data_IF_595459084598
#
_entry.id   IF_595459084598
#
_cell.length_a   1.000
_cell.length_b   1.000
_cell.length_c   1.000
_cell.angle_alpha   90.00
_cell.angle_beta   90.00
_cell.angle_gamma   90.00
#
_symmetry.space_group_name_H-M   'P 1'
#
loop_
_entity.id
_entity.type
_entity.pdbx_description
1 polymer ?
#
# COMPACT_ATOMS: atom_id res chain seq x y z
N UNK A 1 -13.47 -31.79 -0.68
CA UNK A 1 -13.40 -30.69 -0.67
C UNK A 1 -13.46 -29.96 -2.22
N UNK A 2 -14.46 -29.36 -2.42
CA UNK A 2 -14.93 -28.28 -3.85
C UNK A 2 -14.26 -27.07 -3.66
N UNK A 3 -13.15 -26.90 -4.05
CA UNK A 3 -13.10 -25.17 -4.41
C UNK A 3 -13.97 -24.04 -4.46
N UNK A 4 -14.33 -23.21 -3.67
CA UNK A 4 -14.87 -22.22 -3.98
C UNK A 4 -14.32 -20.97 -4.92
N UNK A 5 -14.77 -20.99 -6.19
CA UNK A 5 -14.32 -19.80 -7.03
C UNK A 5 -14.85 -18.89 -7.47
N UNK A 6 -14.34 -17.87 -6.60
CA UNK A 6 -15.42 -16.31 -7.30
C UNK A 6 -14.02 -15.44 -8.15
N UNK A 7 -14.62 -15.12 -8.99
CA UNK A 7 -14.04 -14.12 -9.92
C UNK A 7 -14.38 -13.02 -9.55
N UNK A 8 -15.20 -12.80 -9.20
CA UNK A 8 -15.07 -11.20 -8.28
C UNK A 8 -15.45 -11.51 -6.87
N UNK A 9 -14.52 -12.10 -6.56
CA UNK A 9 -14.20 -11.56 -4.87
C UNK A 9 -13.55 -10.23 -4.54
N UNK A 10 -14.12 -9.62 -3.59
CA UNK A 10 -14.19 -8.14 -2.93
C UNK A 10 -12.64 -8.21 -1.95
N UNK A 11 -12.22 -7.01 -3.10
CA UNK A 11 -11.12 -6.07 -1.81
C UNK A 11 -10.83 -6.50 -0.92
N UNK A 12 -12.08 -6.18 -0.01
CA UNK A 12 -12.57 -6.04 1.22
C UNK A 12 -13.92 -6.67 2.00
N UNK A 13 -14.43 -7.77 2.69
CA UNK A 13 -15.30 -8.43 2.77
C UNK A 13 -16.55 -7.77 3.59
N UNK A 14 -16.14 -6.18 4.55
CA UNK A 14 -17.22 -5.42 4.64
C UNK A 14 -17.09 -4.14 4.42
N UNK A 15 -17.93 -3.34 3.46
CA UNK A 15 -17.85 -1.88 3.00
C UNK A 15 -17.95 -0.92 4.19
N UNK A 16 -19.07 -1.31 5.44
CA UNK A 16 -19.08 -0.46 6.23
C UNK A 16 -18.52 -0.29 6.94
N UNK A 17 -17.19 -0.62 7.19
CA UNK A 17 -16.14 -0.38 8.57
C UNK A 17 -15.22 0.81 7.77
N UNK A 18 -14.68 1.46 9.11
CA UNK A 18 -13.80 2.65 8.73
C UNK A 18 -12.98 2.28 10.05
N UNK A 19 -11.76 2.56 9.27
CA UNK A 19 -10.80 2.68 10.59
C UNK A 19 -9.75 3.81 10.95
N UNK A 20 -9.36 4.49 9.98
CA UNK A 20 -8.49 5.40 9.78
C UNK A 20 -9.16 6.93 8.62
N UNK A 21 -10.60 6.35 8.44
CA UNK A 21 -11.10 7.40 7.46
C UNK A 21 -10.85 9.22 7.57
N UNK A 22 -10.97 9.32 9.16
CA UNK A 22 -10.57 10.82 9.52
C UNK A 22 -9.23 10.92 9.93
N UNK A 23 -8.32 10.29 9.72
CA UNK A 23 -6.89 10.38 10.20
C UNK A 23 -6.20 11.17 9.24
N UNK A 24 -6.23 12.67 9.96
CA UNK A 24 -5.06 13.50 8.96
C UNK A 24 -3.85 13.36 8.90
N UNK A 25 -3.13 13.57 7.97
CA UNK A 25 -2.10 12.47 7.24
C UNK A 25 -1.05 13.89 6.56
N UNK A 26 -0.04 14.57 7.07
CA UNK A 26 0.96 15.20 7.13
C UNK A 26 1.77 14.58 5.69
N UNK A 27 2.25 15.67 4.57
CA UNK A 27 2.47 14.97 3.71
C UNK A 27 4.26 15.02 3.64
N UNK A 28 4.61 14.59 3.30
CA UNK A 28 6.30 14.12 3.23
C UNK A 28 6.75 13.76 2.10
N UNK A 29 7.69 14.66 1.43
CA UNK A 29 8.72 13.75 -0.24
C UNK A 29 9.72 13.26 0.84
N UNK A 30 9.67 12.26 -0.27
CA UNK A 30 10.84 11.23 0.41
C UNK A 30 12.37 11.83 -0.50
N UNK A 31 12.96 11.47 0.44
CA UNK A 31 14.33 11.90 -0.56
C UNK A 31 15.12 10.70 -0.78
N UNK A 32 15.65 10.24 -1.84
CA UNK A 32 16.14 9.16 -2.07
C UNK A 32 15.10 7.78 -2.27
N UNK A 33 15.81 5.93 -2.43
CA UNK A 33 15.06 5.31 -2.38
C UNK A 33 14.21 5.29 -1.02
N UNK A 34 13.73 5.87 -0.37
CA UNK A 34 12.95 5.75 0.99
C UNK A 34 11.50 5.88 1.03
N UNK A 35 10.72 5.49 -0.14
CA UNK A 35 9.02 5.67 -0.39
C UNK A 35 8.52 4.73 1.01
N UNK A 36 9.20 3.84 1.41
CA UNK A 36 8.37 2.75 2.43
C UNK A 36 8.63 3.73 3.78
N UNK A 37 9.42 4.07 3.92
CA UNK A 37 9.90 4.50 5.49
C UNK A 37 9.30 5.94 5.57
N UNK A 38 9.12 6.62 4.87
CA UNK A 38 8.61 7.69 4.31
C UNK A 38 7.01 7.93 4.50
N UNK A 39 6.54 6.81 4.08
CA UNK A 39 4.67 6.53 3.83
C UNK A 39 4.65 5.91 5.28
N UNK A 40 5.29 4.88 5.63
CA UNK A 40 4.92 4.95 7.13
C UNK A 40 5.17 5.80 7.96
N UNK A 41 5.93 6.55 8.17
CA UNK A 41 6.36 7.74 8.75
C UNK A 41 5.19 8.83 8.64
N UNK A 42 4.60 9.04 7.42
CA UNK A 42 3.19 10.13 7.38
C UNK A 42 2.14 9.20 7.94
N UNK A 43 2.04 7.87 8.12
CA UNK A 43 0.91 7.08 8.54
C UNK A 43 1.01 6.85 10.05
N UNK A 44 2.24 6.90 10.65
CA UNK A 44 2.33 7.13 12.44
C UNK A 44 2.60 8.89 12.67
N UNK A 45 2.32 9.80 11.92
CA UNK A 45 2.48 11.14 12.18
C UNK A 45 4.17 11.72 12.37
N UNK A 46 5.12 10.75 11.82
CA UNK A 46 6.11 10.71 12.27
C UNK A 46 7.68 11.40 11.20
N UNK A 47 8.66 11.03 12.01
CA UNK A 47 9.55 11.58 10.95
C UNK A 47 10.21 10.15 10.49
N UNK A 48 10.77 10.21 8.58
CA UNK A 48 11.11 9.02 7.95
C UNK A 48 11.96 8.28 8.81
N UNK A 49 13.00 9.37 9.48
CA UNK A 49 14.28 8.66 10.20
C UNK A 49 14.02 8.06 10.99
N UNK A 50 13.12 8.25 11.94
CA UNK A 50 12.14 6.88 12.73
C UNK A 50 11.94 5.66 12.65
N UNK A 51 11.95 5.51 11.05
CA UNK A 51 12.06 4.43 10.68
C UNK A 51 13.05 3.55 9.60
N UNK A 52 13.97 4.16 9.64
CA UNK A 52 14.85 4.15 8.59
C UNK A 52 15.85 3.16 9.61
N UNK A 53 16.63 1.77 8.74
CA UNK A 53 17.24 0.76 9.19
C UNK A 53 16.43 0.02 10.29
N UNK A 54 14.90 0.33 10.84
CA UNK A 54 14.47 -0.66 11.78
C UNK A 54 13.73 -1.72 10.96
N UNK A 55 13.48 -1.70 9.91
CA UNK A 55 12.82 -2.39 8.80
C UNK A 55 13.29 -3.03 7.88
N UNK A 56 12.17 -4.22 7.79
CA UNK A 56 13.47 -4.04 5.62
C UNK A 56 12.29 -3.75 4.49
N UNK A 57 12.33 -3.60 3.73
CA UNK A 57 11.89 -2.04 2.70
C UNK A 57 10.95 -3.18 2.24
N UNK A 58 11.53 -4.40 1.95
CA UNK A 58 11.16 -5.44 0.67
C UNK A 58 9.83 -6.74 1.80
N UNK A 59 9.65 -6.64 3.29
CA UNK A 59 8.82 -7.15 3.91
C UNK A 59 7.86 -6.60 4.51
N UNK A 60 6.64 -6.99 4.13
CA UNK A 60 4.95 -6.02 5.11
C UNK A 60 5.03 -6.35 6.58
N UNK A 61 5.90 -7.60 6.75
CA UNK A 61 5.79 -8.10 8.36
C UNK A 61 6.19 -7.36 9.26
N UNK A 62 7.57 -6.45 8.73
CA UNK A 62 8.45 -5.69 9.16
C UNK A 62 7.73 -4.46 9.23
N UNK A 63 6.63 -4.12 8.25
CA UNK A 63 5.74 -2.56 8.19
C UNK A 63 5.11 -2.80 8.98
N UNK A 64 4.43 -3.84 8.86
CA UNK A 64 3.27 -3.78 10.25
C UNK A 64 4.01 -3.98 11.58
N UNK A 65 4.84 -4.58 12.19
CA UNK A 65 5.61 -4.59 13.43
C UNK A 65 5.94 -3.59 14.15
N UNK A 66 6.85 -1.92 12.87
CA UNK A 66 7.75 -0.51 13.53
C UNK A 66 5.60 0.02 13.44
N UNK A 67 4.73 -0.70 12.93
CA UNK A 67 3.63 0.61 13.20
C UNK A 67 2.71 -0.06 14.25
N UNK A 68 2.81 -1.13 14.83
CA UNK A 68 2.14 -1.32 16.32
C UNK A 68 2.17 -0.48 17.04
N UNK A 69 3.35 -0.01 17.61
CA UNK A 69 3.38 0.96 18.80
C UNK A 69 2.73 2.14 18.63
N UNK A 70 1.79 2.58 17.28
CA UNK A 70 0.89 3.57 16.48
C UNK A 70 -0.17 3.06 16.57
N UNK A 71 -0.70 1.90 17.44
CA UNK A 71 -1.99 1.18 16.61
C UNK A 71 -2.19 0.91 15.94
N UNK A 72 -1.60 0.99 14.90
CA UNK A 72 -1.92 0.44 13.31
C UNK A 72 -1.36 -1.07 13.22
N UNK A 73 -1.97 -1.64 12.42
CA UNK A 73 -1.12 -2.50 11.94
C UNK A 73 -1.50 -2.88 10.19
N UNK A 74 -1.11 -3.83 9.39
CA UNK A 74 -1.32 -3.96 7.99
C UNK A 74 -2.11 -4.97 7.65
N UNK A 75 -3.65 -4.99 7.31
CA UNK A 75 -4.13 -6.01 6.66
C UNK A 75 -4.15 -5.90 5.14
N UNK A 76 -3.73 -7.52 4.66
CA UNK A 76 -3.50 -7.59 3.11
C UNK A 76 -5.08 -8.08 2.50
N UNK A 77 -5.22 -6.63 1.51
CA UNK A 77 -6.30 -7.24 0.42
C UNK A 77 -6.52 -7.85 -0.85
N UNK A 78 -7.27 -8.53 -0.74
CA UNK A 78 -7.51 -9.37 -1.83
C UNK A 78 -6.79 -8.88 -3.28
N UNK A 79 -5.47 -9.10 -3.88
CA UNK A 79 -5.37 -8.28 -4.87
C UNK A 79 -4.50 -9.40 -5.94
N UNK A 80 -4.08 -8.97 -6.91
CA UNK A 80 -2.92 -9.94 -7.62
C UNK A 80 -2.44 -8.74 -8.67
N UNK A 81 -1.70 -9.19 -9.89
CA UNK A 81 -0.88 -8.02 -10.72
C UNK A 81 -1.33 -7.56 -11.47
N UNK A 82 -3.17 -7.59 -11.10
CA UNK A 82 -3.91 -6.34 -12.29
C UNK A 82 -3.32 -5.00 -11.97
N UNK A 83 -3.79 -4.18 -13.02
CA UNK A 83 -3.63 -2.49 -13.10
C UNK A 83 -3.86 -1.88 -11.94
N UNK A 84 -3.79 -0.88 -11.16
CA UNK A 84 -4.30 -0.04 -10.44
C UNK A 84 -5.57 0.10 -10.55
N UNK A 85 -6.03 0.32 -11.80
CA UNK A 85 -7.36 1.39 -12.28
C UNK A 85 -8.65 -0.02 -11.95
N UNK A 86 -8.04 -1.10 -12.22
CA UNK A 86 -9.41 -2.41 -12.01
C UNK A 86 -10.05 -2.27 -10.04
N UNK A 87 -8.89 -1.64 -9.27
CA UNK A 87 -8.96 -1.60 -8.01
C UNK A 87 -9.68 -0.33 -7.21
N UNK A 88 -9.58 0.75 -7.68
CA UNK A 88 -9.27 2.16 -7.89
C UNK A 88 -11.16 2.31 -6.96
N UNK A 89 -12.29 2.01 -8.02
CA UNK A 89 -13.69 2.14 -7.58
C UNK A 89 -13.63 1.60 -6.62
N UNK A 90 -13.51 0.19 -6.66
CA UNK A 90 -13.55 -0.22 -4.85
C UNK A 90 -12.74 0.72 -3.55
N UNK A 91 -11.76 0.56 -3.98
CA UNK A 91 -10.92 1.04 -2.65
C UNK A 91 -11.44 2.44 -2.30
N UNK A 92 -11.59 3.53 -3.04
CA UNK A 92 -12.16 4.47 -3.13
C UNK A 92 -13.67 4.51 -2.30
N UNK A 93 -14.29 3.63 -2.82
CA UNK A 93 -15.88 3.44 -2.14
C UNK A 93 -15.45 2.61 -0.92
N UNK A 94 -14.47 2.61 -0.54
CA UNK A 94 -14.37 1.82 1.07
C UNK A 94 -14.09 3.06 1.89
N UNK A 95 -14.06 3.98 1.17
CA UNK A 95 -13.39 5.61 1.77
C UNK A 95 -12.78 5.49 3.31
N UNK A 96 -11.85 4.93 3.77
CA UNK A 96 -10.61 4.42 4.34
C UNK A 96 -9.04 4.58 3.86
N UNK A 97 -7.87 4.41 4.97
CA UNK A 97 -6.88 4.35 4.73
C UNK A 97 -5.99 3.10 4.30
N UNK A 98 -5.61 2.99 3.19
CA UNK A 98 -4.60 2.05 2.33
C UNK A 98 -3.30 2.40 2.08
N UNK A 99 -2.25 1.41 2.14
CA UNK A 99 -1.17 1.50 1.68
C UNK A 99 -1.37 0.70 0.06
N UNK A 100 -0.79 1.76 -1.27
CA UNK A 100 -0.96 0.91 -2.43
C UNK A 100 0.82 0.61 -2.80
N UNK A 101 1.45 -0.70 -3.09
CA UNK A 101 2.54 -0.94 -4.11
C UNK A 101 2.06 -0.81 -5.12
N UNK A 102 2.94 -0.28 -5.71
CA UNK A 102 3.14 -1.12 -7.41
C UNK A 102 4.19 -1.27 -8.32
N UNK A 103 4.61 -2.00 -9.08
CA UNK A 103 5.94 -2.10 -9.97
C UNK A 103 6.27 -1.10 -10.87
N UNK A 104 7.06 -0.25 -10.86
CA UNK A 104 7.61 0.82 -11.51
C UNK A 104 7.87 0.97 -12.82
N UNK A 105 7.64 -0.35 -13.72
CA UNK A 105 7.81 -0.96 -14.85
C UNK A 105 6.88 -1.02 -15.68
N UNK A 106 6.75 -0.79 -16.80
CA UNK A 106 5.51 -1.44 -17.73
C UNK A 106 5.78 -2.73 -18.65
N UNK A 107 7.18 -3.09 -18.23
CA UNK A 107 7.06 -3.85 -19.12
C UNK A 107 6.83 -5.44 -18.08
N UNK A 108 5.96 -6.59 -18.31
CA UNK A 108 5.40 -7.64 -18.17
C UNK A 108 6.46 -8.51 -17.83
N UNK A 109 7.56 -9.03 -18.80
CA UNK A 109 8.72 -9.58 -18.68
C UNK A 109 9.83 -9.21 -17.92
N UNK A 110 9.46 -7.78 -17.20
CA UNK A 110 10.94 -7.58 -15.76
C UNK A 110 9.75 -7.75 -14.38
N UNK A 111 8.43 -7.82 -14.49
CA UNK A 111 7.60 -8.44 -13.40
C UNK A 111 8.05 -9.42 -13.49
N UNK A 112 7.55 -10.46 -14.63
CA UNK A 112 7.02 -11.75 -14.10
C UNK A 112 9.04 -12.48 -14.49
N UNK A 113 9.83 -12.14 -14.73
CA UNK A 113 11.02 -12.49 -14.88
C UNK A 113 11.70 -13.03 -13.49
N UNK A 114 12.64 -13.63 -13.42
CA UNK A 114 13.67 -14.27 -12.55
C UNK A 114 14.45 -13.22 -11.71
N UNK A 115 14.66 -13.26 -10.32
CA UNK A 115 15.47 -12.56 -10.18
C UNK A 115 16.74 -12.59 -10.44
N UNK A 116 17.82 -11.50 -10.83
CA UNK A 116 19.19 -11.06 -10.83
C UNK A 116 19.77 -11.62 -9.62
N UNK A 117 21.22 -11.65 -9.83
CA UNK A 117 22.22 -12.25 -8.67
C UNK A 117 22.40 -11.95 -7.17
N UNK A 118 21.45 -10.45 -7.33
CA UNK A 118 21.45 -10.37 -5.86
C UNK A 118 19.91 -10.39 -5.28
N UNK A 119 19.12 -11.02 -5.93
CA UNK A 119 17.36 -11.71 -5.64
C UNK A 119 16.39 -10.63 -5.84
N UNK A 120 17.15 -9.35 -6.89
CA UNK A 120 16.07 -8.25 -7.31
C UNK A 120 15.11 -8.73 -8.37
N UNK A 121 13.92 -8.10 -8.66
CA UNK A 121 13.26 -8.57 -10.23
C UNK A 121 13.35 -7.26 -10.91
N UNK A 122 12.45 -6.24 -9.82
CA UNK A 122 12.33 -5.29 -10.96
C UNK A 122 11.66 -4.03 -9.67
N UNK A 123 11.87 -2.46 -10.08
CA UNK A 123 11.80 -1.32 -9.32
C UNK A 123 9.99 -1.36 -8.94
N UNK A 124 9.95 -1.29 -7.54
CA UNK A 124 8.44 -0.64 -6.81
C UNK A 124 8.47 0.57 -6.49
N UNK A 125 7.51 1.30 -5.88
CA UNK A 125 6.78 2.18 -5.48
C UNK A 125 5.54 1.50 -4.87
N UNK A 126 5.56 2.79 -3.48
CA UNK A 126 4.88 2.65 -2.69
C UNK A 126 4.12 4.24 -2.23
N UNK A 127 2.51 4.44 -2.27
CA UNK A 127 1.67 5.43 -1.95
C UNK A 127 0.59 5.31 -0.55
N UNK A 128 -0.19 6.35 -0.29
CA UNK A 128 -0.84 5.79 0.93
C UNK A 128 -2.43 6.55 0.19
N UNK A 129 -3.18 6.04 0.02
CA UNK A 129 -4.38 5.90 -0.60
C UNK A 129 -5.66 6.39 0.47
N UNK A 130 -5.92 7.96 0.46
CA UNK A 130 -6.78 8.06 1.75
C UNK A 130 -8.23 8.30 1.37
N UNK A 131 -8.91 7.76 1.43
CA UNK A 131 -10.43 8.17 1.07
C UNK A 131 -10.67 8.10 -0.96
N UNK A 132 -10.38 9.52 -1.20
CA UNK A 132 -10.35 9.95 -2.47
C UNK A 132 -9.11 10.17 -2.94
N UNK A 133 -7.78 10.08 -2.40
CA UNK A 133 -7.07 10.80 -2.50
C UNK A 133 -5.60 9.79 -2.74
N UNK A 134 -5.06 9.92 -3.08
CA UNK A 134 -3.82 9.87 -3.27
C UNK A 134 -2.63 10.34 -3.14
N UNK A 135 -1.59 9.95 -1.95
CA UNK A 135 -0.51 10.78 -1.16
C UNK A 135 0.90 10.00 -1.84
N UNK A 136 1.11 10.59 -2.83
CA UNK A 136 2.83 10.13 -3.02
C UNK A 136 3.86 10.93 -2.42
N UNK A 137 4.84 9.65 -1.78
CA UNK A 137 5.98 10.43 -1.02
C UNK A 137 7.28 10.72 -2.18
N UNK A 138 6.71 10.25 -3.32
CA UNK A 138 7.54 10.64 -4.55
C UNK A 138 7.83 12.28 -5.22
N UNK A 139 6.55 13.00 -4.58
CA UNK A 139 6.48 13.92 -5.10
C UNK A 139 5.82 14.90 -4.05
N UNK A 140 5.40 14.13 -2.81
CA UNK A 140 5.23 14.88 -1.27
C UNK A 140 3.95 15.44 -1.57
N UNK A 141 3.11 15.15 -2.66
CA UNK A 141 1.60 16.12 -3.38
C UNK A 141 0.46 14.97 -2.96
N UNK A 142 -0.63 15.30 -2.42
CA UNK A 142 -1.69 14.62 -2.96
C UNK A 142 -2.63 14.96 -4.01
N UNK A 143 -3.17 13.86 -4.48
CA UNK A 143 -3.79 14.20 -6.57
C UNK A 143 -5.43 13.15 -5.75
N UNK A 144 -5.78 13.71 -6.76
CA UNK A 144 -7.65 12.45 -7.45
C UNK A 144 -6.79 11.18 -7.61
N UNK A 145 -7.44 9.95 -6.06
CA UNK A 145 -7.30 8.99 -7.12
C UNK A 145 -7.26 8.26 -7.96
N UNK A 146 -8.42 8.71 -8.54
CA UNK A 146 -8.50 8.37 -10.24
C UNK A 146 -7.90 9.23 -11.61
N UNK A 147 -7.18 10.35 -11.13
CA UNK A 147 -6.27 10.82 -11.65
C UNK A 147 -4.83 10.51 -11.63
N UNK A 148 -4.18 9.75 -10.19
CA UNK A 148 -3.16 9.74 -10.44
C UNK A 148 -2.64 8.66 -11.47
N UNK A 149 -1.27 8.73 -11.85
CA UNK A 149 -0.45 8.17 -12.97
C UNK A 149 -0.14 6.78 -12.35
N UNK A 150 -0.19 6.10 -10.80
CA UNK A 150 -0.05 4.74 -10.63
C UNK A 150 -1.48 4.04 -10.97
N UNK A 151 -2.23 4.18 -11.33
CA UNK A 151 -3.51 3.15 -12.40
C UNK A 151 -3.27 2.90 -13.56
N UNK A 152 -2.19 3.13 -13.88
CA UNK A 152 -1.57 2.02 -15.29
C UNK A 152 -0.53 1.09 -14.94
N UNK A 153 -0.27 1.32 -14.00
CA UNK A 153 0.57 -0.13 -12.94
C UNK A 153 0.38 -0.73 -12.75
N UNK A 154 0.78 -1.93 -12.25
CA UNK A 154 0.63 -3.68 -12.15
C UNK A 154 0.73 -3.08 -10.26
N UNK A 155 -0.42 -3.89 -9.83
CA UNK A 155 -0.35 -3.89 -8.57
C UNK A 155 0.43 -4.55 -7.80
N UNK A 156 1.77 -4.46 -6.77
CA UNK A 156 2.68 -5.30 -6.14
C UNK A 156 1.52 -5.77 -4.95
N UNK A 157 1.16 -5.22 -3.87
CA UNK A 157 0.29 -5.16 -3.07
C UNK A 157 -0.69 -4.42 -2.64
N UNK A 158 -1.48 -4.68 -2.09
CA UNK A 158 -2.53 -3.44 -1.96
C UNK A 158 -2.97 -4.20 0.01
N UNK A 159 -2.34 -2.92 0.86
CA UNK A 159 -3.49 -3.26 2.23
C UNK A 159 -3.65 -2.09 2.91
N UNK A 160 -4.60 -2.79 3.56
CA UNK A 160 -5.79 -1.67 4.54
C UNK A 160 -5.18 -1.45 5.80
N UNK A 161 -5.60 -0.63 6.37
CA UNK A 161 -4.27 0.26 7.84
C UNK A 161 -5.28 -0.13 8.51
N UNK A 162 -5.35 -1.00 9.16
CA UNK A 162 -6.28 -1.53 10.39
C UNK A 162 -5.88 -1.05 12.14
N UNK A 163 -6.87 -1.28 13.01
CA UNK A 163 -6.61 -1.19 14.68
C UNK A 163 -5.36 -2.54 14.84
N UNK A 164 -4.79 -2.78 15.82
CA UNK A 164 -3.72 -3.40 16.74
C UNK A 164 -4.64 -5.22 17.01
N UNK A 165 -5.67 -4.68 17.14
CA UNK A 165 -6.79 -5.19 17.91
C UNK A 165 -7.41 -6.01 17.03
N UNK A 166 -7.60 -5.10 16.02
CA UNK A 166 -8.88 -5.67 15.05
C UNK A 166 -8.50 -7.70 14.33
N UNK A 167 -9.15 -8.54 13.98
CA UNK A 167 -9.07 -9.54 13.76
C UNK A 167 -8.12 -10.07 12.46
N UNK A 168 -7.86 -8.84 11.63
CA UNK A 168 -7.48 -9.48 10.59
C UNK A 168 -5.93 -8.82 10.53
N UNK A 169 -5.28 -9.13 9.68
CA UNK A 169 -3.90 -8.21 10.17
C UNK A 169 -2.95 -8.83 10.01
N UNK A 170 -1.72 -8.25 9.69
CA UNK A 170 0.01 -9.13 10.02
C UNK A 170 0.12 -8.82 11.56
#
# INVERSE_FOLDING_TARGET
>A
MTAIYNQNAPLWPNKDEYFFRDRDIQRIRQTGPRCVSTTLAMLAGKSPEDFQGRMNTQDPYSWSEVLQPYGMKLAYCTADVRKLKFYMNELVGLDDLFTLSYYTTLNPEAILGDPNSEGWITGSHIVILHRDKIIDPATGTATQAVEHHCNNYHTKRIFRIVPNDYIRGL
#
